data_IF_513789117247
#
_entry.id   IF_513789117247
#
_cell.length_a   1.000
_cell.length_b   1.000
_cell.length_c   1.000
_cell.angle_alpha   90.00
_cell.angle_beta   90.00
_cell.angle_gamma   90.00
#
_symmetry.space_group_name_H-M   'P 1'
#
loop_
_entity.id
_entity.type
_entity.pdbx_description
1 polymer ?
2 non-polymer ?
3 non-polymer ?
4 water ?
#
# COMPACT_ATOMS: atom_id res chain seq x y z
N UNK A 1 -3.86 0.64 -18.94
CA UNK A 1 -3.14 1.86 -18.55
C UNK A 1 -1.86 1.59 -17.76
N UNK A 2 -0.88 2.47 -17.95
CA UNK A 2 0.32 2.47 -17.12
C UNK A 2 0.20 3.63 -16.14
N UNK A 3 0.18 3.31 -14.85
CA UNK A 3 -0.07 4.41 -13.91
C UNK A 3 1.20 4.75 -13.13
N UNK A 4 1.55 6.03 -13.18
CA UNK A 4 2.69 6.63 -12.53
C UNK A 4 2.52 6.68 -11.02
N UNK A 5 3.64 6.72 -10.30
CA UNK A 5 3.58 6.83 -8.85
C UNK A 5 4.14 8.15 -8.34
N UNK A 6 4.34 9.11 -9.24
CA UNK A 6 4.66 10.48 -8.86
C UNK A 6 3.59 10.99 -7.90
N UNK A 7 2.36 10.55 -8.12
CA UNK A 7 1.26 10.90 -7.25
C UNK A 7 0.53 9.64 -6.80
N UNK A 8 -0.32 9.75 -5.78
CA UNK A 8 -1.12 8.59 -5.38
C UNK A 8 -1.91 8.10 -6.60
N UNK A 9 -1.89 6.80 -6.81
CA UNK A 9 -2.62 6.22 -7.93
C UNK A 9 -4.08 6.04 -7.53
N UNK A 10 -4.85 7.11 -7.70
CA UNK A 10 -6.27 7.14 -7.39
C UNK A 10 -7.11 6.79 -8.61
N UNK A 11 -8.13 5.96 -8.39
CA UNK A 11 -9.04 5.59 -9.45
C UNK A 11 -10.48 5.65 -8.93
N UNK A 12 -11.37 5.71 -9.91
CA UNK A 12 -12.79 5.74 -9.56
C UNK A 12 -13.33 4.33 -9.65
N UNK A 13 -14.19 3.99 -8.70
CA UNK A 13 -14.76 2.65 -8.75
C UNK A 13 -16.27 2.78 -8.62
N UNK A 14 -16.95 1.73 -9.06
CA UNK A 14 -18.39 1.64 -8.88
C UNK A 14 -18.66 0.36 -8.09
N UNK A 15 -19.43 0.53 -7.03
CA UNK A 15 -19.77 -0.51 -6.07
C UNK A 15 -21.09 -0.19 -5.36
N UNK A 16 -21.97 -1.18 -5.35
CA UNK A 16 -23.27 -1.03 -4.69
C UNK A 16 -23.99 0.17 -5.29
N UNK A 17 -23.86 0.30 -6.60
CA UNK A 17 -24.48 1.38 -7.34
C UNK A 17 -23.82 2.71 -7.04
N UNK A 18 -22.75 2.73 -6.25
CA UNK A 18 -22.11 3.96 -5.82
C UNK A 18 -20.78 4.23 -6.51
N UNK A 19 -20.48 5.48 -6.82
CA UNK A 19 -19.18 5.86 -7.35
C UNK A 19 -18.28 6.28 -6.18
N UNK A 20 -17.11 5.68 -6.04
CA UNK A 20 -16.19 6.08 -4.98
C UNK A 20 -14.78 6.23 -5.56
N UNK A 21 -13.97 7.02 -4.88
CA UNK A 21 -12.56 7.14 -5.20
C UNK A 21 -11.77 6.22 -4.28
N UNK A 22 -10.75 5.60 -4.85
CA UNK A 22 -9.98 4.64 -4.08
C UNK A 22 -8.55 4.59 -4.62
N UNK A 23 -7.66 4.17 -3.75
CA UNK A 23 -6.23 4.11 -3.98
C UNK A 23 -5.81 2.71 -4.38
N UNK A 24 -5.09 2.56 -5.49
CA UNK A 24 -4.62 1.22 -5.85
C UNK A 24 -3.42 0.89 -4.97
N UNK A 25 -3.61 -0.08 -4.09
CA UNK A 25 -2.64 -0.28 -3.02
C UNK A 25 -2.03 -1.68 -2.97
N UNK A 26 -0.84 -1.87 -3.50
CA UNK A 26 -0.19 -3.18 -3.51
C UNK A 26 0.21 -3.65 -2.11
N UNK A 27 0.26 -2.76 -1.13
CA UNK A 27 0.62 -3.14 0.23
C UNK A 27 -0.57 -3.65 1.03
N UNK A 28 -1.77 -3.38 0.56
CA UNK A 28 -3.01 -3.84 1.17
C UNK A 28 -3.38 -5.25 0.70
N UNK A 29 -3.47 -6.21 1.61
CA UNK A 29 -3.86 -7.54 1.18
C UNK A 29 -5.31 -7.53 0.71
N UNK A 30 -6.10 -6.67 1.33
CA UNK A 30 -7.53 -6.64 1.14
C UNK A 30 -8.00 -5.27 0.68
N UNK A 31 -9.13 -5.26 0.00
CA UNK A 31 -9.81 -4.02 -0.34
C UNK A 31 -10.59 -3.50 0.88
N UNK A 32 -10.42 -2.23 1.22
CA UNK A 32 -11.08 -1.64 2.37
C UNK A 32 -11.70 -0.28 2.02
N UNK A 33 -12.99 -0.13 2.30
CA UNK A 33 -13.70 1.11 2.02
C UNK A 33 -14.41 1.64 3.27
N UNK A 34 -14.62 2.96 3.29
CA UNK A 34 -15.36 3.66 4.32
C UNK A 34 -16.78 3.14 4.43
N UNK A 35 -17.46 3.51 5.52
CA UNK A 35 -18.77 2.94 5.81
C UNK A 35 -19.72 3.08 4.63
N UNK A 36 -20.36 1.97 4.30
CA UNK A 36 -21.35 1.88 3.25
C UNK A 36 -22.16 0.61 3.45
N UNK A 37 -23.32 0.56 2.82
CA UNK A 37 -24.14 -0.65 2.87
C UNK A 37 -23.77 -1.58 1.72
N UNK A 38 -23.72 -2.88 1.97
CA UNK A 38 -23.49 -3.84 0.88
C UNK A 38 -24.48 -4.99 1.08
N UNK A 39 -24.86 -5.64 0.00
CA UNK A 39 -25.85 -6.72 0.13
C UNK A 39 -25.18 -8.00 0.61
N UNK A 40 -25.97 -8.86 1.26
CA UNK A 40 -25.50 -10.20 1.56
C UNK A 40 -25.03 -10.37 2.98
N UNK A 41 -24.47 -11.55 3.27
CA UNK A 41 -23.96 -11.83 4.60
C UNK A 41 -22.59 -11.19 4.76
N UNK A 42 -22.18 -11.01 6.01
CA UNK A 42 -20.86 -10.50 6.33
C UNK A 42 -20.41 -11.09 7.67
N UNK A 43 -19.10 -10.99 7.91
CA UNK A 43 -18.57 -11.39 9.20
C UNK A 43 -17.58 -10.34 9.69
N UNK A 44 -17.36 -10.26 10.99
CA UNK A 44 -16.41 -9.27 11.50
C UNK A 44 -14.96 -9.72 11.32
N UNK A 45 -14.11 -8.71 11.16
CA UNK A 45 -12.69 -8.90 10.97
C UNK A 45 -11.93 -7.74 11.58
N UNK A 46 -10.67 -7.95 11.96
CA UNK A 46 -9.84 -6.84 12.40
C UNK A 46 -8.64 -6.68 11.47
N UNK A 47 -8.38 -5.45 11.04
CA UNK A 47 -7.21 -5.20 10.21
C UNK A 47 -6.39 -4.07 10.81
N UNK A 48 -5.08 -4.16 10.63
CA UNK A 48 -4.19 -3.25 11.32
C UNK A 48 -3.00 -2.80 10.48
N UNK A 49 -2.37 -1.74 10.95
CA UNK A 49 -1.21 -1.15 10.32
C UNK A 49 -0.64 -0.12 11.29
N UNK A 50 0.05 0.87 10.74
CA UNK A 50 0.59 1.92 11.59
C UNK A 50 -0.57 2.57 12.33
N UNK A 51 -0.42 2.77 13.63
CA UNK A 51 -1.50 3.40 14.39
C UNK A 51 -2.37 2.36 15.06
N UNK A 52 -2.33 1.12 14.56
CA UNK A 52 -3.17 0.11 15.17
C UNK A 52 -4.18 -0.55 14.25
N UNK A 53 -5.17 -1.17 14.88
CA UNK A 53 -6.20 -1.96 14.24
C UNK A 53 -7.55 -1.29 14.19
N UNK A 54 -8.33 -1.62 13.16
CA UNK A 54 -9.73 -1.24 13.13
C UNK A 54 -10.57 -2.50 12.88
N UNK A 55 -11.80 -2.42 13.35
CA UNK A 55 -12.79 -3.43 13.08
C UNK A 55 -13.55 -3.10 11.79
N UNK A 56 -13.70 -4.14 10.97
CA UNK A 56 -14.44 -4.01 9.73
C UNK A 56 -15.40 -5.18 9.55
N UNK A 57 -16.34 -4.98 8.63
CA UNK A 57 -17.23 -6.01 8.15
C UNK A 57 -16.76 -6.58 6.82
N UNK A 58 -16.61 -7.89 6.77
CA UNK A 58 -16.16 -8.58 5.57
C UNK A 58 -17.31 -9.11 4.73
N UNK A 59 -17.43 -8.57 3.52
CA UNK A 59 -18.46 -8.99 2.58
C UNK A 59 -17.79 -9.77 1.46
N UNK A 60 -18.27 -10.96 1.11
CA UNK A 60 -17.60 -11.69 0.04
C UNK A 60 -18.40 -11.62 -1.26
N UNK A 61 -17.71 -11.95 -2.34
CA UNK A 61 -18.27 -12.02 -3.68
C UNK A 61 -19.05 -10.76 -4.02
N UNK A 62 -18.38 -9.62 -3.88
CA UNK A 62 -18.99 -8.36 -4.27
C UNK A 62 -18.47 -7.97 -5.65
N UNK A 63 -19.37 -7.49 -6.50
CA UNK A 63 -18.99 -7.03 -7.83
C UNK A 63 -18.52 -5.58 -7.75
N UNK A 64 -17.40 -5.29 -8.39
CA UNK A 64 -16.85 -3.96 -8.46
C UNK A 64 -16.41 -3.69 -9.90
N UNK A 65 -16.57 -2.46 -10.35
CA UNK A 65 -15.96 -2.00 -11.58
C UNK A 65 -14.87 -0.98 -11.21
N UNK A 66 -13.69 -1.21 -11.73
CA UNK A 66 -12.45 -0.49 -11.58
C UNK A 66 -11.86 -0.27 -12.98
N UNK A 67 -11.85 0.98 -13.40
CA UNK A 67 -11.35 1.36 -14.71
C UNK A 67 -11.93 0.54 -15.84
N UNK A 68 -13.25 0.41 -15.90
CA UNK A 68 -13.81 -0.40 -16.99
C UNK A 68 -13.59 -1.88 -16.80
N UNK A 69 -12.94 -2.27 -15.70
CA UNK A 69 -12.79 -3.70 -15.49
C UNK A 69 -13.84 -4.17 -14.48
N UNK A 70 -14.58 -5.20 -14.86
CA UNK A 70 -15.54 -5.80 -13.92
C UNK A 70 -14.83 -6.87 -13.10
N UNK A 71 -14.86 -6.76 -11.77
CA UNK A 71 -14.21 -7.82 -10.98
C UNK A 71 -15.09 -8.22 -9.80
N UNK A 72 -14.80 -9.40 -9.28
CA UNK A 72 -15.51 -9.95 -8.14
C UNK A 72 -14.56 -10.17 -6.97
N UNK A 73 -14.96 -9.77 -5.76
CA UNK A 73 -14.10 -10.00 -4.62
C UNK A 73 -14.70 -9.66 -3.27
N UNK A 74 -13.84 -9.80 -2.27
CA UNK A 74 -14.10 -9.48 -0.88
C UNK A 74 -13.91 -7.99 -0.63
N UNK A 75 -14.84 -7.37 0.08
CA UNK A 75 -14.66 -5.97 0.44
C UNK A 75 -14.83 -5.84 1.95
N UNK A 76 -13.88 -5.20 2.61
CA UNK A 76 -13.99 -4.89 4.02
C UNK A 76 -14.49 -3.46 4.15
N UNK A 77 -15.50 -3.30 5.00
CA UNK A 77 -16.17 -2.03 5.23
C UNK A 77 -16.03 -1.58 6.68
N UNK A 78 -15.53 -0.36 6.90
CA UNK A 78 -15.36 0.15 8.24
C UNK A 78 -14.77 1.54 8.28
N UNK A 79 -14.44 1.99 9.49
CA UNK A 79 -13.94 3.35 9.66
C UNK A 79 -12.51 3.55 9.19
N UNK A 80 -12.26 3.28 7.91
CA UNK A 80 -10.90 3.51 7.43
C UNK A 80 -10.70 4.95 6.98
N UNK A 81 -9.50 5.47 7.18
CA UNK A 81 -9.23 6.85 6.76
C UNK A 81 -9.00 6.97 5.27
N UNK A 82 -8.89 5.87 4.55
CA UNK A 82 -8.60 5.87 3.13
C UNK A 82 -9.14 4.63 2.43
N UNK A 83 -9.86 4.87 1.35
CA UNK A 83 -10.42 3.81 0.51
C UNK A 83 -9.31 3.16 -0.28
N UNK A 84 -9.13 1.85 -0.15
CA UNK A 84 -8.09 1.26 -0.98
C UNK A 84 -8.60 0.01 -1.70
N UNK A 85 -8.10 -0.18 -2.90
CA UNK A 85 -8.18 -1.41 -3.66
C UNK A 85 -6.93 -2.24 -3.36
N UNK A 86 -7.16 -3.39 -2.72
CA UNK A 86 -6.09 -4.30 -2.34
C UNK A 86 -5.83 -5.40 -3.35
N UNK A 87 -4.83 -6.24 -3.08
CA UNK A 87 -4.35 -7.26 -4.00
C UNK A 87 -5.44 -8.22 -4.44
N UNK A 88 -6.35 -8.55 -3.52
CA UNK A 88 -7.41 -9.51 -3.81
C UNK A 88 -8.21 -9.11 -5.05
N UNK A 89 -8.28 -7.82 -5.31
CA UNK A 89 -8.97 -7.34 -6.50
C UNK A 89 -8.04 -6.79 -7.55
N UNK A 90 -6.88 -6.24 -7.19
CA UNK A 90 -5.91 -5.86 -8.23
C UNK A 90 -5.52 -7.05 -9.10
N UNK A 91 -5.44 -8.26 -8.53
CA UNK A 91 -5.06 -9.38 -9.39
C UNK A 91 -6.08 -9.64 -10.48
N UNK A 92 -7.35 -9.39 -10.16
CA UNK A 92 -8.45 -9.73 -11.06
C UNK A 92 -8.49 -8.84 -12.29
N UNK A 93 -7.92 -7.64 -12.15
CA UNK A 93 -7.84 -6.75 -13.30
C UNK A 93 -6.49 -6.90 -14.00
N UNK A 94 -5.66 -7.83 -13.55
CA UNK A 94 -4.38 -8.04 -14.21
C UNK A 94 -3.35 -6.99 -13.85
N UNK A 95 -3.45 -6.43 -12.65
CA UNK A 95 -2.54 -5.34 -12.31
C UNK A 95 -1.19 -5.83 -11.81
N UNK A 96 -0.11 -5.29 -12.40
CA UNK A 96 1.24 -5.65 -12.00
C UNK A 96 2.07 -4.41 -11.65
N UNK A 97 3.12 -4.66 -10.89
CA UNK A 97 4.22 -3.76 -10.56
C UNK A 97 5.33 -3.92 -11.60
N UNK A 98 5.83 -2.82 -12.15
CA UNK A 98 6.78 -2.90 -13.25
C UNK A 98 7.89 -1.86 -13.12
N UNK A 99 9.11 -2.36 -13.23
CA UNK A 99 10.32 -1.55 -13.20
C UNK A 99 11.47 -2.33 -13.82
N UNK B 1 11.67 -5.88 -13.48
CA UNK B 1 10.79 -7.06 -13.43
C UNK B 1 9.32 -6.67 -13.60
N UNK B 2 8.48 -7.67 -13.76
CA UNK B 2 7.03 -7.56 -13.71
C UNK B 2 6.55 -8.41 -12.54
N UNK B 3 5.92 -7.76 -11.57
CA UNK B 3 5.54 -8.46 -10.35
C UNK B 3 4.02 -8.49 -10.21
N UNK B 4 3.50 -9.71 -10.14
CA UNK B 4 2.07 -9.94 -9.96
C UNK B 4 1.71 -9.85 -8.48
N UNK B 5 0.42 -9.85 -8.17
CA UNK B 5 -0.03 -9.59 -6.81
C UNK B 5 -0.80 -10.70 -6.14
N UNK B 6 -0.67 -11.93 -6.63
CA UNK B 6 -1.31 -13.05 -5.95
C UNK B 6 -0.73 -13.23 -4.55
N UNK B 7 0.52 -12.83 -4.36
CA UNK B 7 1.12 -12.87 -3.03
C UNK B 7 1.68 -11.48 -2.73
N UNK B 8 2.05 -11.17 -1.49
CA UNK B 8 2.64 -9.86 -1.25
C UNK B 8 3.87 -9.61 -2.12
N UNK B 9 4.00 -8.42 -2.70
CA UNK B 9 5.22 -8.09 -3.47
C UNK B 9 6.39 -7.76 -2.56
N UNK B 10 6.94 -8.80 -1.94
CA UNK B 10 8.09 -8.68 -1.05
C UNK B 10 9.37 -8.81 -1.87
N UNK B 11 10.30 -7.90 -1.69
CA UNK B 11 11.59 -7.93 -2.37
C UNK B 11 12.71 -7.77 -1.35
N UNK B 12 13.93 -8.04 -1.81
CA UNK B 12 15.08 -7.82 -0.95
C UNK B 12 15.63 -6.42 -1.19
N UNK B 13 15.97 -5.76 -0.09
CA UNK B 13 16.58 -4.44 -0.17
C UNK B 13 17.94 -4.49 0.52
N UNK B 14 18.83 -3.54 0.24
CA UNK B 14 20.03 -3.42 1.07
C UNK B 14 20.15 -1.98 1.55
N UNK B 15 20.44 -1.87 2.83
CA UNK B 15 20.59 -0.57 3.47
C UNK B 15 21.54 -0.71 4.66
N UNK B 16 22.44 0.25 4.84
CA UNK B 16 23.49 0.07 5.83
C UNK B 16 24.29 -1.19 5.61
N UNK B 17 24.46 -1.62 4.36
CA UNK B 17 25.19 -2.85 4.10
C UNK B 17 24.45 -4.12 4.46
N UNK B 18 23.18 -4.01 4.86
CA UNK B 18 22.45 -5.20 5.27
C UNK B 18 21.29 -5.51 4.34
N UNK B 19 21.03 -6.80 4.14
CA UNK B 19 19.88 -7.25 3.39
C UNK B 19 18.67 -7.36 4.31
N UNK B 20 17.53 -6.88 3.83
CA UNK B 20 16.26 -6.94 4.52
C UNK B 20 15.15 -7.23 3.50
N UNK B 21 14.06 -7.76 4.02
CA UNK B 21 12.89 -7.96 3.17
C UNK B 21 11.95 -6.78 3.31
N UNK B 22 11.46 -6.25 2.19
CA UNK B 22 10.54 -5.12 2.29
C UNK B 22 9.39 -5.29 1.30
N UNK B 23 8.29 -4.63 1.58
CA UNK B 23 7.08 -4.72 0.78
C UNK B 23 6.94 -3.56 -0.19
N UNK B 24 6.73 -3.82 -1.48
CA UNK B 24 6.50 -2.70 -2.40
C UNK B 24 5.05 -2.26 -2.22
N UNK B 25 4.86 -1.03 -1.78
CA UNK B 25 3.58 -0.51 -1.31
C UNK B 25 3.15 0.76 -2.02
N UNK B 26 2.26 0.68 -3.00
CA UNK B 26 1.91 1.90 -3.73
C UNK B 26 0.96 2.80 -2.95
N UNK B 27 0.42 2.28 -1.86
CA UNK B 27 -0.42 3.05 -0.95
C UNK B 27 0.38 3.90 0.01
N UNK B 28 1.62 3.51 0.29
CA UNK B 28 2.46 4.31 1.17
C UNK B 28 3.12 5.46 0.41
N UNK B 29 2.84 6.69 0.82
CA UNK B 29 3.49 7.83 0.18
C UNK B 29 5.00 7.77 0.42
N UNK B 30 5.34 7.26 1.60
CA UNK B 30 6.70 7.27 2.10
C UNK B 30 7.17 5.90 2.60
N UNK B 31 8.46 5.68 2.41
CA UNK B 31 9.15 4.49 2.87
C UNK B 31 9.32 4.54 4.38
N UNK B 32 8.91 3.47 5.04
CA UNK B 32 9.06 3.28 6.46
C UNK B 32 9.65 1.90 6.77
N UNK B 33 10.74 1.92 7.52
CA UNK B 33 11.38 0.67 7.88
C UNK B 33 11.35 0.49 9.40
N UNK B 34 11.39 -0.78 9.78
CA UNK B 34 11.51 -1.20 11.16
C UNK B 34 12.70 -0.50 11.81
N UNK B 35 12.62 -0.37 13.12
CA UNK B 35 13.65 0.23 13.95
C UNK B 35 15.03 -0.27 13.54
N UNK B 36 15.95 0.66 13.32
CA UNK B 36 17.29 0.35 12.86
C UNK B 36 18.19 1.56 13.06
N UNK B 37 19.50 1.34 12.94
CA UNK B 37 20.45 2.45 13.02
C UNK B 37 20.70 3.02 11.62
N UNK B 38 20.72 4.34 11.52
CA UNK B 38 21.05 5.07 10.30
C UNK B 38 21.93 6.27 10.67
N UNK B 39 22.77 6.71 9.74
CA UNK B 39 23.71 7.78 10.05
C UNK B 39 23.07 9.15 9.99
N UNK B 40 23.69 10.12 10.67
CA UNK B 40 23.17 11.47 10.47
C UNK B 40 22.19 11.92 11.52
N UNK B 41 21.64 13.11 11.26
CA UNK B 41 20.60 13.61 12.13
C UNK B 41 19.24 13.27 11.54
N UNK B 42 18.25 13.18 12.41
CA UNK B 42 16.91 12.86 11.90
C UNK B 42 15.98 14.02 12.28
N UNK B 43 14.83 14.04 11.64
CA UNK B 43 13.79 15.04 11.81
C UNK B 43 12.48 14.32 12.14
N UNK B 44 11.59 15.01 12.84
CA UNK B 44 10.30 14.38 13.15
C UNK B 44 9.36 14.41 11.96
N UNK B 45 8.57 13.34 11.93
CA UNK B 45 7.57 13.18 10.88
C UNK B 45 6.36 12.44 11.42
N UNK B 46 5.17 12.86 11.03
CA UNK B 46 3.95 12.16 11.39
C UNK B 46 3.49 11.35 10.19
N UNK B 47 3.20 10.06 10.36
CA UNK B 47 2.56 9.41 9.21
C UNK B 47 1.28 8.72 9.66
N UNK B 48 0.31 8.77 8.75
CA UNK B 48 -1.02 8.24 9.00
C UNK B 48 -1.25 6.86 8.41
N UNK B 49 -1.58 5.92 9.29
CA UNK B 49 -1.91 4.57 8.89
C UNK B 49 -3.39 4.32 9.15
N UNK B 50 -3.82 3.06 9.01
CA UNK B 50 -5.23 2.77 9.21
C UNK B 50 -5.65 3.03 10.65
N UNK B 51 -4.78 2.80 11.63
CA UNK B 51 -5.24 3.05 13.00
C UNK B 51 -5.03 4.47 13.48
N UNK B 52 -4.45 5.34 12.66
CA UNK B 52 -4.21 6.72 13.11
C UNK B 52 -2.78 7.13 12.80
N UNK B 53 -2.40 8.32 13.24
CA UNK B 53 -1.11 8.96 13.07
C UNK B 53 -0.11 8.62 14.17
N UNK B 54 1.12 8.33 13.77
CA UNK B 54 2.20 8.09 14.71
C UNK B 54 3.43 8.91 14.31
N UNK B 55 4.29 9.14 15.29
CA UNK B 55 5.55 9.84 15.08
C UNK B 55 6.60 8.88 14.55
N UNK B 56 7.39 9.24 13.54
CA UNK B 56 8.51 8.38 13.16
C UNK B 56 9.76 9.24 12.97
N UNK B 57 10.93 8.66 12.83
CA UNK B 57 12.16 9.39 12.61
C UNK B 57 12.47 9.49 11.11
N UNK B 58 12.77 10.70 10.65
CA UNK B 58 13.04 10.96 9.25
C UNK B 58 14.52 11.18 8.96
N UNK B 59 15.10 10.30 8.14
CA UNK B 59 16.45 10.38 7.64
C UNK B 59 16.44 10.63 6.12
N UNK B 60 17.13 11.69 5.70
CA UNK B 60 17.14 12.10 4.31
C UNK B 60 18.45 11.69 3.64
N UNK B 61 18.39 11.51 2.33
CA UNK B 61 19.52 11.23 1.46
C UNK B 61 20.26 9.98 1.91
N UNK B 62 19.49 8.94 2.20
CA UNK B 62 20.05 7.65 2.58
C UNK B 62 20.19 6.73 1.39
N UNK B 63 21.30 6.01 1.31
CA UNK B 63 21.52 5.07 0.21
C UNK B 63 20.75 3.78 0.48
N UNK B 64 19.98 3.31 -0.49
CA UNK B 64 19.23 2.08 -0.31
C UNK B 64 19.07 1.42 -1.68
N UNK B 65 19.30 0.12 -1.73
CA UNK B 65 19.13 -0.64 -2.98
C UNK B 65 17.84 -1.44 -2.87
N UNK B 66 17.01 -1.40 -3.90
CA UNK B 66 15.74 -2.10 -3.89
C UNK B 66 15.70 -3.04 -5.09
N UNK B 67 15.62 -4.32 -4.80
CA UNK B 67 15.62 -5.35 -5.85
C UNK B 67 16.71 -5.06 -6.87
N UNK B 68 17.88 -4.66 -6.36
CA UNK B 68 19.00 -4.41 -7.24
C UNK B 68 19.11 -2.99 -7.74
N UNK B 69 18.04 -2.21 -7.66
CA UNK B 69 18.06 -0.84 -8.13
C UNK B 69 18.52 0.15 -7.06
N UNK B 70 19.48 0.99 -7.41
CA UNK B 70 20.03 1.95 -6.47
C UNK B 70 19.16 3.20 -6.35
N UNK B 71 18.94 3.58 -5.10
CA UNK B 71 18.19 4.75 -4.71
C UNK B 71 18.94 5.43 -3.56
N UNK B 72 18.75 6.71 -3.46
CA UNK B 72 19.14 7.68 -2.45
C UNK B 72 17.99 8.64 -2.15
N UNK B 73 17.39 8.48 -0.97
CA UNK B 73 16.26 9.32 -0.62
C UNK B 73 15.91 9.25 0.85
N UNK B 74 14.72 9.75 1.17
CA UNK B 74 14.23 9.78 2.54
C UNK B 74 13.77 8.41 3.02
N UNK B 75 14.26 8.04 4.20
CA UNK B 75 13.88 6.78 4.83
C UNK B 75 13.38 7.09 6.24
N UNK B 76 12.14 6.68 6.50
CA UNK B 76 11.52 6.85 7.81
C UNK B 76 11.72 5.55 8.61
N UNK B 77 11.86 5.68 9.91
CA UNK B 77 12.12 4.58 10.84
C UNK B 77 11.09 4.67 11.96
N UNK B 78 10.42 3.55 12.21
CA UNK B 78 9.34 3.50 13.17
C UNK B 78 8.61 2.18 13.20
N UNK B 79 7.65 2.09 14.10
CA UNK B 79 6.98 0.81 14.38
C UNK B 79 6.00 0.47 13.27
N UNK B 80 6.58 0.12 12.13
CA UNK B 80 5.72 -0.23 10.99
C UNK B 80 5.45 -1.73 11.03
N UNK B 81 4.29 -2.18 10.59
CA UNK B 81 3.96 -3.61 10.62
C UNK B 81 4.94 -4.46 9.81
N UNK B 82 5.52 -3.88 8.78
CA UNK B 82 6.52 -4.51 7.94
C UNK B 82 7.28 -3.39 7.23
N UNK B 83 8.52 -3.64 6.86
CA UNK B 83 9.27 -2.70 6.04
C UNK B 83 8.48 -2.41 4.77
N UNK B 84 8.19 -1.12 4.53
CA UNK B 84 7.49 -0.81 3.29
C UNK B 84 8.28 0.20 2.47
N UNK B 85 8.36 -0.11 1.18
CA UNK B 85 8.93 0.82 0.21
C UNK B 85 7.78 1.61 -0.40
N UNK B 86 7.76 2.90 -0.11
CA UNK B 86 6.68 3.77 -0.54
C UNK B 86 6.94 4.52 -1.82
N UNK B 87 6.00 5.40 -2.21
CA UNK B 87 6.13 6.01 -3.54
C UNK B 87 7.41 6.81 -3.70
N UNK B 88 7.93 7.42 -2.65
CA UNK B 88 9.11 8.26 -2.78
C UNK B 88 10.30 7.49 -3.36
N UNK B 89 10.43 6.19 -3.09
CA UNK B 89 11.55 5.45 -3.67
C UNK B 89 11.10 4.57 -4.81
N UNK B 90 9.80 4.24 -4.89
CA UNK B 90 9.39 3.44 -6.05
C UNK B 90 9.48 4.29 -7.33
N UNK B 91 9.31 5.60 -7.22
CA UNK B 91 9.49 6.49 -8.36
C UNK B 91 10.94 6.50 -8.81
N UNK B 92 11.82 6.45 -7.82
CA UNK B 92 13.24 6.48 -8.15
C UNK B 92 13.71 5.26 -8.91
N UNK B 93 13.07 4.12 -8.70
CA UNK B 93 13.51 2.89 -9.37
C UNK B 93 12.72 2.68 -10.66
N UNK B 94 11.84 3.61 -10.97
CA UNK B 94 11.09 3.64 -12.21
C UNK B 94 9.89 2.72 -12.18
N UNK B 95 9.29 2.54 -11.01
CA UNK B 95 8.16 1.62 -10.86
C UNK B 95 6.84 2.27 -11.23
N UNK B 96 6.02 1.49 -11.93
CA UNK B 96 4.69 1.90 -12.35
C UNK B 96 3.70 0.75 -12.13
N UNK B 97 2.42 1.09 -12.09
CA UNK B 97 1.34 0.11 -12.09
C UNK B 97 0.79 -0.04 -13.50
N UNK B 98 0.50 -1.26 -13.91
CA UNK B 98 0.06 -1.55 -15.27
C UNK B 98 -1.06 -2.58 -15.31
N UNK B 99 -2.09 -2.33 -16.10
CA UNK B 99 -3.12 -3.32 -16.37
C UNK B 99 -3.85 -3.00 -17.68
X LIG C 1 3.68 3.56 5.46
X LIG C 1 3.06 4.79 5.17
X LIG C 1 1.69 4.98 5.44
X LIG C 1 0.93 3.92 5.98
X LIG C 1 1.54 2.67 6.28
X LIG C 1 2.92 2.50 6.03
X LIG C 1 0.56 1.35 6.97
X LIG C 1 1.50 0.70 7.86
X LIG C 1 -0.73 1.90 7.35
X LIG C 1 0.40 0.41 5.53
X LIG C 1 1.43 -0.64 5.27
X LIG C 1 1.01 -2.06 5.63
X LIG C 1 1.61 -3.16 4.96
X LIG C 1 1.24 -4.49 5.27
X LIG C 1 0.26 -4.71 6.27
X LIG C 1 -0.34 -3.61 6.95
X LIG C 1 0.03 -2.27 6.63
X LIG C 1 -0.65 0.87 4.53
X LIG C 1 -0.12 1.21 3.12
X LIG C 1 -0.73 0.25 2.17
X LIG C 1 -1.24 -0.93 2.94
X LIG C 1 -1.68 -0.31 4.29
X LIG C 1 -3.10 0.19 4.21
X LIG C 1 -3.65 1.18 3.27
X LIG C 1 -3.28 2.64 3.55
X LIG C 1 -3.09 3.53 2.44
X LIG C 1 -2.77 4.90 2.63
X LIG C 1 -2.60 5.39 3.96
X LIG C 1 -2.76 4.51 5.07
X LIG C 1 -3.11 3.14 4.88
X LIG C 1 -4.07 -0.26 5.52
X LIG C 1 -4.49 -1.96 5.34
X LIG C 1 -5.36 -2.50 4.36
X LIG C 1 -5.61 -3.91 4.29
X LIG C 1 -5.01 -4.80 5.25
X LIG C 1 -4.14 -4.26 6.24
X LIG C 1 -3.85 -2.87 6.25
X LIG C 1 -5.31 0.55 5.49
X LIG C 1 -3.26 -0.12 6.75
X LIG C 1 -5.25 -6.13 5.26
X LIG C 1 3.79 5.79 4.64
X LIG D 1 -1.68 -13.16 -13.52
#
# INVERSE_FOLDING_TARGET
>A
PQITLWQRPLVTIKIGGQLKEALLDTGADDTVLEEMSLPGRWKPKMIGGIGGFIKVRQYDQILIEICGHKAIGTVLVGPTPVNVIGRNLLTQIGCTLNF
>B
PQITLWQRPLVTIKIGGQLKEALLDTGADDTVLEEMSLPGRWKPKMIGGIGGFIKVRQYDQILIEICGHKAIGTVLVGPTPVNVIGRNLLTQIGCTLNF
>C hetero
1 G3G C2 C6 C5 C20 C27 C18 S9 O40 O11 N32 C33 C34 C38 C39 C37 C36 C35 C24 C25 N22 C21 C23 N28 C7 C12 C14 C30 C31 C29 C13 S8 C26 C17 C1 C4 C3 C19 O41 O10 N42 N43
>D hetero
1 CL CL
#
